data_IF_596576129941
#
_entry.id   IF_596576129941
#
_cell.length_a   1.000
_cell.length_b   1.000
_cell.length_c   1.000
_cell.angle_alpha   90.00
_cell.angle_beta   90.00
_cell.angle_gamma   90.00
#
_symmetry.space_group_name_H-M   'P 1'
#
loop_
_entity.id
_entity.type
_entity.pdbx_description
1 polymer ?
#
# COMPACT_ATOMS: atom_id res chain seq x y z
N UNK A 1 1.82 -6.89 -2.44
CA UNK A 1 0.91 -6.00 -3.31
C UNK A 1 1.32 -4.80 -3.32
N UNK A 2 0.75 -4.03 -4.27
CA UNK A 2 1.01 -2.43 -4.25
C UNK A 2 0.05 -1.64 -4.75
N UNK A 3 0.00 -0.50 -4.02
CA UNK A 3 -0.59 0.60 -4.24
C UNK A 3 -1.28 0.74 -5.88
N UNK A 4 -2.13 0.81 -6.59
CA UNK A 4 -2.21 1.43 -7.46
C UNK A 4 -3.08 2.69 -8.16
N UNK A 5 -3.65 2.62 -6.62
CA UNK A 5 -4.51 4.32 -6.56
C UNK A 5 -4.84 4.35 -5.10
N UNK A 6 -4.88 5.37 -4.53
CA UNK A 6 -5.35 5.96 -3.44
C UNK A 6 -6.92 6.80 -3.71
N UNK A 7 -7.29 6.20 -3.07
CA UNK A 7 -9.14 6.71 -3.91
C UNK A 7 -9.70 7.86 -2.46
N UNK A 8 -8.86 7.78 -1.51
CA UNK A 8 -9.65 8.71 -0.29
C UNK A 8 -8.45 8.80 0.27
N UNK A 9 -8.56 10.14 1.42
CA UNK A 9 -7.24 10.25 2.27
C UNK A 9 -7.76 11.04 3.21
N UNK A 10 -7.70 10.50 4.42
CA UNK A 10 -8.49 11.51 6.15
C UNK A 10 -6.96 12.02 6.98
N UNK A 11 -6.08 12.96 7.02
CA UNK A 11 -4.95 12.72 7.32
C UNK A 11 -3.83 11.59 7.25
N UNK A 12 -3.83 10.93 8.00
CA UNK A 12 -2.44 9.88 7.54
C UNK A 12 -3.56 8.70 7.37
N UNK A 13 -4.80 8.23 7.43
CA UNK A 13 -5.67 7.12 7.20
C UNK A 13 -6.09 7.11 5.25
N UNK A 14 -5.80 6.20 4.79
CA UNK A 14 -6.40 6.50 3.27
C UNK A 14 -7.16 4.82 3.17
N UNK A 15 -7.94 4.89 1.92
CA UNK A 15 -8.61 3.73 1.19
C UNK A 15 -7.63 3.68 -0.26
N UNK A 16 -7.23 2.46 -0.47
CA UNK A 16 -6.84 2.48 -2.17
C UNK A 16 -7.15 1.69 -2.81
N UNK A 17 -7.08 1.10 -4.17
CA UNK A 17 -6.95 0.39 -4.48
C UNK A 17 -5.37 -0.44 -4.66
N UNK A 18 -5.82 -2.16 -3.86
CA UNK A 18 -3.78 -2.57 -3.96
C UNK A 18 -4.00 -3.56 -5.37
N UNK A 19 -3.06 -3.52 -6.08
CA UNK A 19 -3.06 -4.11 -7.43
C UNK A 19 -1.95 -5.36 -6.69
N UNK A 20 -2.10 -6.86 -7.27
CA UNK A 20 -0.80 -7.56 -7.10
C UNK A 20 0.15 -7.51 -8.57
N UNK A 21 1.19 -7.72 -7.92
CA UNK A 21 2.07 -7.47 -9.33
C UNK A 21 2.17 -8.92 -9.88
N UNK A 22 1.85 -10.00 -9.79
CA UNK A 22 1.86 -11.01 -9.91
C UNK A 22 0.46 -11.70 -11.02
N UNK A 23 -0.21 -11.23 -10.74
CA UNK A 23 -1.42 -12.08 -10.78
C UNK A 23 -2.62 -10.81 -11.77
N UNK A 24 -2.46 -9.59 -11.28
CA UNK A 24 -3.14 -8.31 -11.79
C UNK A 24 -3.99 -8.45 -10.75
N UNK A 25 -4.77 -8.74 -10.03
CA UNK A 25 -5.98 -8.98 -9.20
C UNK A 25 -5.72 -7.58 -8.44
N UNK A 26 -7.10 -7.04 -8.37
CA UNK A 26 -7.28 -5.65 -7.79
C UNK A 26 -8.02 -5.94 -6.51
N UNK A 27 -8.07 -5.65 -5.33
CA UNK A 27 -8.18 -5.67 -3.91
C UNK A 27 -8.56 -4.12 -3.33
N UNK A 28 -9.83 -3.87 -2.91
CA UNK A 28 -10.36 -2.47 -2.03
C UNK A 28 -9.52 -2.48 -0.31
N UNK A 29 -8.93 -1.41 0.30
CA UNK A 29 -8.77 -1.61 1.49
C UNK A 29 -8.36 -0.32 2.32
N UNK A 30 -7.98 -0.31 3.32
CA UNK A 30 -7.50 0.51 4.06
C UNK A 30 -5.92 0.84 4.55
N UNK A 31 -5.67 1.75 4.80
CA UNK A 31 -3.64 1.81 4.87
C UNK A 31 -3.54 2.85 6.04
N UNK A 32 -2.13 3.17 6.31
CA UNK A 32 -2.17 4.62 6.63
C UNK A 32 -0.40 4.96 6.21
N UNK A 33 -0.51 6.23 5.78
CA UNK A 33 0.38 6.87 5.17
C UNK A 33 1.95 7.13 6.19
N UNK A 34 2.30 6.42 6.37
CA UNK A 34 3.73 6.14 6.99
C UNK A 34 4.91 5.31 5.95
N UNK A 35 5.47 6.06 6.64
CA UNK A 35 7.16 5.05 6.14
C UNK A 35 6.84 3.84 6.44
N UNK A 36 6.75 3.34 7.52
CA UNK A 36 6.30 1.45 7.94
C UNK A 36 5.40 0.59 7.03
N UNK A 37 4.12 1.22 6.84
CA UNK A 37 3.54 0.75 6.19
C UNK A 37 3.69 0.98 4.57
N UNK A 38 3.98 1.91 4.10
CA UNK A 38 4.23 1.64 2.73
C UNK A 38 5.97 0.43 2.93
N UNK A 39 6.95 0.23 3.42
CA UNK A 39 7.78 -0.16 3.35
C UNK A 39 7.81 -1.83 3.61
N UNK A 40 7.10 -1.86 4.68
CA UNK A 40 6.90 -3.23 5.63
C UNK A 40 5.59 -3.70 5.43
N UNK A 41 4.42 -3.46 5.13
CA UNK A 41 3.29 -4.02 5.26
C UNK A 41 2.42 -4.20 3.98
N UNK A 42 2.56 -3.41 3.16
CA UNK A 42 1.73 -3.45 1.67
C UNK A 42 3.00 -4.37 1.09
N UNK A 43 4.14 -5.09 0.73
CA UNK A 43 4.82 -5.32 0.32
C UNK A 43 4.53 -7.01 0.97
N UNK A 44 4.37 -7.18 2.07
CA UNK A 44 4.23 -8.07 3.06
C UNK A 44 2.51 -8.85 2.78
N UNK A 45 1.87 -8.30 2.02
CA UNK A 45 0.31 -8.33 1.91
C UNK A 45 0.40 -9.81 0.95
N UNK A 46 -0.34 -10.39 1.42
CA UNK A 46 -0.48 -11.85 0.56
C UNK A 46 -1.70 -11.40 -0.30
N UNK A 47 -1.18 -11.65 -1.47
CA UNK A 47 -3.07 -11.75 -2.60
C UNK A 47 -3.67 -12.94 -2.34
N UNK A 48 -4.89 -12.34 -2.30
CA UNK A 48 -5.85 -13.43 -1.81
C UNK A 48 -6.13 -14.07 -2.94
N UNK A 49 -5.56 -14.03 -4.72
CA UNK A 49 -6.08 -14.71 -5.84
C UNK A 49 -5.13 -15.66 -5.71
N UNK A 50 -3.99 -15.44 -5.65
CA UNK A 50 -2.41 -16.02 -5.67
C UNK A 50 -1.50 -16.69 -4.67
N UNK A 51 -1.67 -15.90 -3.74
CA UNK A 51 -1.06 -15.96 -2.35
C UNK A 51 0.18 -15.44 -2.13
N UNK A 52 0.54 -15.18 -3.38
CA UNK A 52 2.32 -14.34 -3.42
C UNK A 52 2.20 -13.12 -3.09
N UNK A 53 3.46 -12.38 -2.13
CA UNK A 53 3.59 -11.21 -1.72
C UNK A 53 4.27 -10.08 -2.71
N UNK A 54 4.09 -8.85 -2.18
CA UNK A 54 5.06 -8.25 -3.60
C UNK A 54 6.70 -8.55 -4.21
N UNK A 55 7.24 -8.49 -5.24
CA UNK A 55 8.68 -8.86 -5.81
C UNK A 55 10.01 -8.18 -4.24
N UNK A 56 11.18 -8.59 -4.68
CA UNK A 56 12.13 -8.03 -3.64
C UNK A 56 12.17 -6.63 -4.67
N UNK A 57 11.84 -6.26 -5.91
CA UNK A 57 11.81 -4.79 -6.13
C UNK A 57 10.85 -4.04 -6.04
N UNK A 58 10.19 -3.96 -4.91
CA UNK A 58 8.75 -3.39 -4.59
C UNK A 58 9.30 -2.09 -4.42
N UNK A 59 8.50 -0.99 -5.19
CA UNK A 59 8.84 0.39 -5.06
C UNK A 59 7.98 0.93 -4.29
N UNK A 60 7.78 1.42 -2.63
CA UNK A 60 6.96 2.18 -1.80
C UNK A 60 6.78 3.08 -2.71
N UNK A 61 5.51 3.79 -2.48
CA UNK A 61 5.07 5.45 -2.51
C UNK A 61 5.57 5.76 -0.98
N UNK A 62 6.15 7.01 -1.98
CA UNK A 62 5.90 8.20 -0.87
C UNK A 62 4.93 8.86 -0.17
N UNK A 63 5.21 9.19 1.11
CA UNK A 63 4.05 9.20 2.17
C UNK A 63 3.54 10.51 1.32
N UNK A 64 2.36 10.97 1.60
CA UNK A 64 1.66 12.69 1.52
C UNK A 64 2.12 13.86 2.92
N UNK A 65 2.39 12.93 3.88
CA UNK A 65 2.95 14.42 4.84
C UNK A 65 4.13 13.51 5.02
N UNK A 66 5.12 14.07 5.31
CA UNK A 66 6.55 14.45 6.26
C UNK A 66 6.53 13.52 7.47
N UNK A 67 7.61 12.19 7.98
CA UNK A 67 7.53 12.05 9.52
C UNK A 67 8.01 12.99 10.13
N UNK A 68 7.14 13.05 11.25
CA UNK A 68 7.08 13.98 12.37
C UNK A 68 5.93 14.96 12.21
N UNK A 69 5.53 15.30 10.98
CA UNK A 69 3.91 15.87 10.80
C UNK A 69 2.49 15.45 11.59
N UNK A 70 2.44 16.64 12.35
CA UNK A 70 1.41 16.39 12.97
C UNK A 70 0.13 17.06 12.69
N UNK A 71 -1.07 16.36 12.33
CA UNK A 71 -2.49 16.77 11.39
C UNK A 71 -3.67 16.81 12.48
#
# INVERSE_FOLDING_TARGET
>A
MKIKKITSQIRRDFYAIYECEHCSHTITGSGYDDANFHQNVIPKMKCSKCGKIADMNYRPLTTKYPEGMVL
#
